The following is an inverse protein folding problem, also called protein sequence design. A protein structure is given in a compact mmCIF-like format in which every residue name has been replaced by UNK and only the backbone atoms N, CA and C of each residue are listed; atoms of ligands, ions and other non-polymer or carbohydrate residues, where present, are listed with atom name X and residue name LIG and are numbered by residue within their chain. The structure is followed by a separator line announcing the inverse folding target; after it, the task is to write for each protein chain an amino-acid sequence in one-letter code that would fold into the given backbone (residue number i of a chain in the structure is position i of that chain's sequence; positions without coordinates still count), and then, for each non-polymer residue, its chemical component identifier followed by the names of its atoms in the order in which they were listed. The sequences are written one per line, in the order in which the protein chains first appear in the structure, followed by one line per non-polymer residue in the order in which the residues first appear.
data_IF_767591292756
#
_entry.id   IF_767591292756
#
_cell.length_a   1.000
_cell.length_b   1.000
_cell.length_c   1.000
_cell.angle_alpha   90.00
_cell.angle_beta   90.00
_cell.angle_gamma   90.00
#
_symmetry.space_group_name_H-M   'P 1'
#
loop_
_entity.id
_entity.type
_entity.pdbx_description
1 polymer ?
#
# COMPACT_ATOMS: atom_id res chain seq x y z
N UNK A 1 8.38 -15.44 -20.54
CA UNK A 1 6.85 -14.87 -20.19
C UNK A 1 6.44 -14.96 -18.93
N UNK A 2 5.59 -14.18 -18.21
CA UNK A 2 5.64 -13.45 -16.89
C UNK A 2 4.58 -14.37 -16.06
N UNK A 3 5.68 -15.36 -14.70
CA UNK A 3 4.95 -16.33 -14.09
C UNK A 3 3.68 -15.57 -13.86
N UNK A 4 3.37 -14.26 -12.59
CA UNK A 4 1.93 -14.50 -13.02
C UNK A 4 0.81 -14.51 -13.58
N UNK A 5 0.87 -14.17 -14.79
CA UNK A 5 0.03 -14.36 -15.81
C UNK A 5 0.04 -15.77 -16.26
N UNK A 6 1.20 -16.76 -16.10
CA UNK A 6 1.25 -18.09 -16.50
C UNK A 6 0.37 -18.75 -15.84
N UNK A 7 0.20 -18.24 -14.46
CA UNK A 7 -0.39 -18.57 -13.05
C UNK A 7 -1.94 -19.16 -13.58
N UNK A 8 -1.97 -17.62 -13.67
CA UNK A 8 -3.99 -16.94 -14.25
C UNK A 8 -4.42 -17.63 -15.46
N UNK A 9 -3.51 -17.81 -16.29
CA UNK A 9 -3.54 -18.74 -17.63
C UNK A 9 -3.86 -20.04 -17.02
N UNK A 10 -3.40 -20.49 -16.40
CA UNK A 10 -2.94 -22.27 -16.04
C UNK A 10 -4.53 -22.38 -15.16
N UNK A 11 -4.93 -21.54 -14.31
CA UNK A 11 -5.98 -21.50 -13.31
C UNK A 11 -7.52 -21.33 -14.39
N UNK A 12 -7.81 -20.52 -14.99
CA UNK A 12 -8.77 -20.65 -15.91
C UNK A 12 -8.84 -21.59 -16.79
N UNK A 13 -8.38 -22.89 -17.11
CA UNK A 13 -8.52 -23.60 -18.18
C UNK A 13 -8.53 -25.32 -16.93
N UNK A 14 -8.57 -25.22 -15.27
CA UNK A 14 -8.17 -26.49 -15.14
C UNK A 14 -9.04 -26.61 -13.42
N UNK A 15 -9.27 -27.90 -12.78
CA UNK A 15 -9.92 -27.87 -11.27
C UNK A 15 -9.07 -27.56 -10.01
N UNK A 16 -9.87 -27.52 -8.84
CA UNK A 16 -8.55 -27.40 -8.15
C UNK A 16 -7.41 -28.04 -7.67
N UNK A 17 -7.09 -29.55 -7.89
CA UNK A 17 -6.27 -30.11 -7.76
C UNK A 17 -4.74 -29.47 -8.89
N UNK A 18 -4.98 -29.00 -9.71
CA UNK A 18 -4.44 -28.39 -10.96
C UNK A 18 -3.79 -27.25 -10.24
N UNK A 19 -5.10 -26.78 -9.56
CA UNK A 19 -4.32 -25.24 -8.98
C UNK A 19 -3.04 -25.46 -7.73
N UNK A 20 -3.50 -26.01 -6.97
CA UNK A 20 -2.71 -26.47 -5.97
C UNK A 20 -1.27 -27.13 -6.61
N UNK A 21 -0.88 -27.88 -8.03
CA UNK A 21 0.20 -28.35 -8.26
C UNK A 21 0.58 -26.73 -9.20
N UNK A 22 -0.02 -26.14 -9.51
CA UNK A 22 0.82 -24.95 -9.93
C UNK A 22 1.18 -24.03 -9.17
N UNK A 23 0.31 -23.40 -7.77
CA UNK A 23 0.81 -22.92 -6.83
C UNK A 23 2.06 -23.41 -5.79
N UNK A 24 2.10 -24.62 -5.66
CA UNK A 24 3.03 -25.14 -5.22
C UNK A 24 4.27 -25.18 -5.65
N UNK A 25 4.44 -25.61 -7.08
CA UNK A 25 5.49 -25.38 -8.02
C UNK A 25 5.89 -23.91 -8.36
N UNK A 26 5.05 -22.81 -8.41
CA UNK A 26 5.51 -21.49 -9.04
C UNK A 26 5.96 -20.06 -7.56
N UNK A 27 5.78 -21.02 -6.27
CA UNK A 27 5.89 -20.30 -5.08
C UNK A 27 7.33 -19.68 -5.26
N UNK A 28 7.58 -20.50 -5.50
CA UNK A 28 9.56 -20.07 -5.51
C UNK A 28 9.86 -19.09 -6.50
N UNK A 29 8.73 -19.09 -7.88
CA UNK A 29 9.62 -18.49 -9.10
C UNK A 29 8.60 -17.22 -9.11
N UNK A 30 7.68 -16.47 -7.94
CA UNK A 30 7.22 -15.50 -7.94
C UNK A 30 8.16 -14.31 -7.81
N UNK A 31 9.71 -14.69 -7.29
CA UNK A 31 10.65 -13.54 -6.85
C UNK A 31 10.73 -12.76 -8.01
N UNK A 32 10.56 -12.83 -9.09
CA UNK A 32 10.98 -12.10 -10.11
C UNK A 32 9.87 -10.32 -10.21
N UNK A 33 10.45 -9.75 -9.42
CA UNK A 33 9.52 -8.38 -8.97
C UNK A 33 8.45 -7.48 -10.85
N UNK A 34 8.10 -8.15 -11.33
CA UNK A 34 7.06 -7.25 -12.57
C UNK A 34 5.86 -7.73 -12.38
N UNK A 35 5.53 -5.75 -12.21
CA UNK A 35 3.92 -5.89 -12.07
C UNK A 35 3.40 -6.34 -13.50
N UNK A 36 2.37 -7.17 -13.22
CA UNK A 36 1.59 -7.85 -14.59
C UNK A 36 0.05 -7.36 -14.85
N UNK A 37 -0.44 -6.15 -15.66
CA UNK A 37 -1.73 -6.58 -16.11
C UNK A 37 -2.21 -8.09 -16.47
N UNK A 38 -3.63 -8.29 -15.37
CA UNK A 38 -4.32 -9.66 -15.78
C UNK A 38 -6.01 -9.06 -15.50
N UNK A 39 -6.15 -9.95 -16.51
CA UNK A 39 -7.98 -9.46 -16.80
C UNK A 39 -8.77 -9.37 -15.58
N UNK A 40 -10.15 -9.18 -15.34
CA UNK A 40 -10.59 -9.12 -14.10
C UNK A 40 -11.28 -10.97 -14.35
N UNK A 41 -11.51 -11.30 -15.51
CA UNK A 41 -12.37 -12.35 -15.79
C UNK A 41 -11.23 -13.88 -15.50
N UNK A 42 -9.91 -13.36 -15.58
CA UNK A 42 -9.00 -14.42 -14.52
C UNK A 42 -8.51 -14.43 -12.98
N UNK A 43 -9.19 -13.17 -12.41
CA UNK A 43 -9.50 -12.82 -11.13
C UNK A 43 -10.29 -13.45 -10.77
N UNK A 44 -11.67 -12.93 -11.10
CA UNK A 44 -12.84 -13.80 -11.10
C UNK A 44 -12.60 -15.20 -10.68
N UNK A 45 -12.16 -16.13 -11.66
CA UNK A 45 -11.80 -17.40 -11.65
C UNK A 45 -11.21 -17.62 -10.78
N UNK A 46 -10.02 -17.23 -10.26
CA UNK A 46 -8.61 -17.27 -9.26
C UNK A 46 -10.08 -17.74 -7.82
N UNK A 47 -10.64 -16.19 -7.70
CA UNK A 47 -11.63 -16.29 -6.30
C UNK A 47 -12.52 -17.52 -6.38
N UNK A 48 -13.26 -17.78 -7.47
CA UNK A 48 -14.07 -18.78 -7.55
C UNK A 48 -13.25 -20.05 -6.95
N UNK A 49 -12.09 -20.33 -7.74
CA UNK A 49 -11.72 -21.60 -7.78
C UNK A 49 -11.06 -21.93 -6.36
N UNK A 50 -10.62 -21.05 -5.50
CA UNK A 50 -9.88 -20.92 -4.80
C UNK A 50 -10.65 -20.83 -2.95
N UNK A 51 -11.67 -19.69 -3.30
CA UNK A 51 -12.42 -19.76 -2.19
C UNK A 51 -12.25 -20.85 -1.07
N UNK A 52 -12.27 -20.72 0.32
CA UNK A 52 -12.74 -21.78 1.17
C UNK A 52 -11.64 -22.58 1.43
N UNK A 53 -10.77 -22.56 0.10
CA UNK A 53 -9.48 -23.43 -0.41
C UNK A 53 -8.04 -23.49 0.99
N UNK A 54 -7.83 -24.25 1.74
CA UNK A 54 -6.51 -23.90 2.24
C UNK A 54 -5.33 -23.31 2.34
N UNK A 55 -4.92 -23.36 0.59
CA UNK A 55 -4.07 -22.47 -0.28
C UNK A 55 -4.43 -21.12 -0.72
N UNK A 56 -5.73 -20.88 -0.38
CA UNK A 56 -5.81 -19.44 -0.88
C UNK A 56 -5.59 -18.15 0.02
N UNK A 57 -5.19 -18.29 1.21
CA UNK A 57 -4.48 -16.90 2.15
C UNK A 57 -2.84 -16.90 0.82
N UNK A 58 -2.37 -17.97 1.16
CA UNK A 58 -0.78 -18.01 0.59
C UNK A 58 -0.79 -17.54 -0.95
N UNK A 59 -2.18 -18.04 -1.65
CA UNK A 59 -1.85 -17.91 -2.99
C UNK A 59 -1.85 -16.27 -2.96
N UNK A 60 -3.05 -15.68 -2.41
CA UNK A 60 -3.07 -14.03 -2.43
C UNK A 60 -1.99 -13.25 -2.21
N UNK A 61 -1.43 -13.54 -0.85
CA UNK A 61 -0.04 -12.99 0.08
C UNK A 61 1.08 -12.88 -1.50
N UNK A 62 1.01 -14.34 -1.67
CA UNK A 62 1.98 -14.40 -2.98
C UNK A 62 2.83 -13.38 -4.16
N UNK A 63 0.80 -13.25 -4.67
CA UNK A 63 0.92 -12.61 -5.99
C UNK A 63 0.32 -11.30 -5.97
N UNK A 64 0.43 -10.26 -5.01
CA UNK A 64 -0.59 -9.53 -4.48
C UNK A 64 0.32 -8.01 -5.15
N UNK A 65 1.63 -8.48 -4.79
CA UNK A 65 2.21 -7.62 -4.94
C UNK A 65 2.95 -6.93 -6.64
N UNK A 66 3.00 -8.63 -7.05
CA UNK A 66 3.16 -8.74 -8.25
C UNK A 66 1.95 -8.17 -9.73
N UNK A 67 0.41 -7.99 -8.95
CA UNK A 67 -0.13 -7.39 -10.02
C UNK A 67 -0.17 -6.00 -10.11
N UNK A 68 -0.39 -5.87 -11.36
CA UNK A 68 -0.77 -4.26 -11.68
C UNK A 68 -1.82 -3.58 -10.95
N UNK A 69 -1.67 -2.32 -10.61
CA UNK A 69 -2.91 -1.75 -9.91
C UNK A 69 -3.91 -1.94 -10.70
N UNK A 70 -3.99 -1.85 -11.90
CA UNK A 70 -5.21 -2.20 -12.54
C UNK A 70 -5.84 -3.42 -12.67
N UNK A 71 -5.25 -4.23 -12.42
CA UNK A 71 -5.91 -5.50 -11.98
C UNK A 71 -6.44 -5.69 -10.17
N UNK A 72 -6.38 -5.18 -9.74
CA UNK A 72 -6.34 -4.82 -8.28
C UNK A 72 -7.64 -4.11 -8.13
N UNK A 73 -9.03 -4.73 -8.51
CA UNK A 73 -10.02 -4.18 -8.24
C UNK A 73 -10.59 -3.78 -7.37
N UNK A 74 -11.80 -2.89 -7.11
CA UNK A 74 -12.82 -3.04 -5.85
C UNK A 74 -13.46 -3.91 -5.20
N UNK A 75 -13.82 -4.97 -6.17
CA UNK A 75 -14.44 -6.26 -5.70
C UNK A 75 -13.45 -7.37 -5.05
N UNK A 76 -11.96 -7.29 -5.49
CA UNK A 76 -10.93 -7.87 -5.28
C UNK A 76 -10.57 -7.79 -3.94
N UNK A 77 -10.43 -5.99 -3.68
CA UNK A 77 -9.90 -5.47 -2.54
C UNK A 77 -11.04 -5.87 -1.31
N UNK A 78 -12.27 -5.48 -1.17
CA UNK A 78 -13.64 -6.03 -0.49
C UNK A 78 -13.17 -7.16 -0.27
N UNK A 79 -13.40 -8.47 -1.30
CA UNK A 79 -12.99 -10.21 -0.93
C UNK A 79 -12.05 -10.37 -0.14
N UNK A 80 -10.85 -9.47 -0.56
CA UNK A 80 -9.71 -9.65 0.33
C UNK A 80 -9.78 -9.48 1.85
N UNK A 81 -10.04 -7.97 2.15
CA UNK A 81 -11.07 -7.16 3.49
C UNK A 81 -11.68 -8.04 4.31
N UNK A 82 -12.69 -8.70 3.21
CA UNK A 82 -13.84 -9.36 3.95
C UNK A 82 -13.99 -10.47 5.05
N UNK A 83 -12.71 -11.25 3.80
CA UNK A 83 -12.08 -12.59 4.36
C UNK A 83 -10.55 -12.82 5.30
N UNK A 84 -9.99 -11.79 5.48
CA UNK A 84 -9.03 -11.33 6.42
C UNK A 84 -7.83 -11.97 5.53
N UNK A 85 -7.58 -11.95 3.85
CA UNK A 85 -6.68 -12.63 3.55
C UNK A 85 -5.71 -11.36 2.80
N UNK A 86 -4.17 -11.31 3.12
CA UNK A 86 -3.60 -10.40 2.04
C UNK A 86 -3.66 -9.49 2.62
N UNK A 87 -4.27 -9.01 3.73
CA UNK A 87 -4.65 -7.26 4.13
C UNK A 87 -3.62 -6.83 4.58
N UNK A 88 -2.37 -7.56 4.92
CA UNK A 88 -1.21 -6.72 5.39
C UNK A 88 -0.20 -6.39 3.85
N UNK A 89 -0.33 -7.07 3.03
CA UNK A 89 0.17 -6.98 1.76
C UNK A 89 -0.77 -5.75 0.95
N UNK A 90 -1.57 -5.81 1.22
CA UNK A 90 -2.78 -4.78 0.76
C UNK A 90 -2.47 -3.50 1.24
N UNK A 91 -2.36 -3.52 2.24
CA UNK A 91 -1.53 -2.79 3.16
C UNK A 91 -0.39 -1.62 2.73
N UNK A 92 0.33 -2.27 2.41
CA UNK A 92 1.55 -2.05 1.38
C UNK A 92 1.35 -1.70 0.24
N UNK A 93 0.37 -1.61 -0.73
CA UNK A 93 0.32 -1.85 -1.94
C UNK A 93 -0.54 -0.40 -2.60
N UNK A 94 -0.39 -0.32 -3.53
CA UNK A 94 -1.01 1.16 -4.10
C UNK A 94 -2.17 1.18 -4.74
N UNK A 95 -3.16 0.51 -3.62
CA UNK A 95 -4.34 0.17 -3.46
C UNK A 95 -4.97 1.82 -3.38
N UNK A 96 -6.29 2.23 -3.53
CA UNK A 96 -7.02 3.70 -3.58
C UNK A 96 -7.57 4.13 -2.18
N UNK A 97 -7.01 5.32 -1.83
CA UNK A 97 -7.00 5.79 -0.59
C UNK A 97 -7.94 5.52 0.61
N UNK A 98 -9.11 5.39 0.03
CA UNK A 98 -10.45 4.90 0.48
C UNK A 98 -10.28 3.34 1.02
N UNK A 99 -9.24 2.53 0.70
CA UNK A 99 -9.02 1.31 1.01
C UNK A 99 -8.39 0.94 2.26
N UNK A 100 -7.24 1.88 1.70
CA UNK A 100 -6.23 2.43 2.88
C UNK A 100 -6.66 3.25 3.54
N UNK A 101 -7.61 3.80 3.92
CA UNK A 101 -8.25 4.77 5.14
C UNK A 101 -9.02 3.09 6.25
N UNK A 102 -9.47 2.34 5.25
CA UNK A 102 -10.23 1.19 6.00
C UNK A 102 -9.55 0.31 6.46
N UNK A 103 -8.37 0.01 6.13
CA UNK A 103 -7.45 -1.15 6.47
C UNK A 103 -6.48 -0.27 7.44
N UNK A 104 -5.73 1.12 7.82
CA UNK A 104 -5.46 1.41 8.37
C UNK A 104 -6.15 1.87 10.15
N UNK A 105 -7.22 1.41 10.15
CA UNK A 105 -7.87 1.49 11.48
C UNK A 105 -7.62 0.12 12.10
N UNK A 106 -6.84 -1.12 11.46
CA UNK A 106 -6.40 -2.16 11.84
C UNK A 106 -4.74 -2.27 11.15
N UNK A 107 -4.59 -1.78 10.56
CA UNK A 107 -2.89 -1.87 9.83
C UNK A 107 -1.80 -0.82 9.95
N UNK A 108 -1.03 -0.29 10.66
CA UNK A 108 -0.28 0.98 10.66
C UNK A 108 0.22 1.63 9.47
N UNK A 109 0.65 -0.08 9.12
CA UNK A 109 1.21 0.35 7.56
C UNK A 109 0.32 0.81 5.81
N UNK A 110 -0.95 0.76 6.47
CA UNK A 110 -1.91 1.09 4.84
C UNK A 110 -1.59 2.95 5.82
N UNK A 111 -1.99 3.35 6.64
CA UNK A 111 -1.35 4.58 6.58
C UNK A 111 -0.61 5.33 6.47
N UNK A 112 1.16 4.44 7.07
CA UNK A 112 2.43 4.34 6.66
C UNK A 112 2.43 4.24 4.91
N UNK A 113 1.81 4.01 4.00
CA UNK A 113 1.56 4.10 2.64
C UNK A 113 1.01 5.27 2.26
N UNK A 114 0.10 5.57 2.56
CA UNK A 114 -0.90 6.50 3.08
C UNK A 114 0.20 8.10 2.75
N UNK A 115 0.62 7.99 3.83
CA UNK A 115 1.77 9.75 4.54
C UNK A 115 3.09 9.48 3.19
N UNK A 116 3.60 8.53 2.94
CA UNK A 116 4.57 8.41 2.39
C UNK A 116 4.41 8.85 1.06
N UNK A 117 2.93 8.50 0.04
CA UNK A 117 2.39 9.02 -1.38
C UNK A 117 2.25 10.37 -1.04
N UNK A 118 1.97 11.31 -0.16
CA UNK A 118 2.16 12.74 0.10
C UNK A 118 3.21 12.84 -0.10
N UNK A 119 4.20 12.45 0.26
CA UNK A 119 5.34 13.08 0.35
C UNK A 119 6.82 12.44 -1.06
N UNK A 120 6.27 11.69 -2.08
CA UNK A 120 6.79 11.19 -3.14
C UNK A 120 6.45 12.10 -4.11
N UNK A 121 7.13 13.07 -4.50
CA UNK A 121 7.07 14.29 -5.72
C UNK A 121 5.67 13.74 -6.65
N UNK A 122 4.48 14.36 -6.37
CA UNK A 122 3.45 13.96 -6.87
C UNK A 122 3.80 13.17 -8.44
N UNK A 123 3.23 11.86 -8.25
CA UNK A 123 3.20 11.07 -10.00
C UNK A 123 2.19 11.06 -10.35
N UNK A 124 1.81 11.62 -11.30
CA UNK A 124 0.97 11.50 -12.46
C UNK A 124 0.49 10.25 -12.63
N UNK A 125 1.04 9.31 -12.22
CA UNK A 125 0.04 7.62 -12.26
C UNK A 125 -0.54 7.47 -11.11
N UNK A 126 -0.82 8.15 -10.23
CA UNK A 126 -1.84 8.20 -9.68
C UNK A 126 -3.33 8.70 -10.12
N UNK A 127 -3.14 8.56 -11.15
CA UNK A 127 -4.53 9.22 -12.27
C UNK A 127 -5.57 7.80 -12.29
N UNK A 128 -5.48 6.77 -11.33
CA UNK A 128 -6.02 5.38 -11.54
C UNK A 128 -7.32 5.59 -10.88
N UNK A 129 -7.92 4.95 -11.56
CA UNK A 129 -9.68 4.92 -11.02
C UNK A 129 -9.91 4.89 -9.23
N UNK A 130 -8.83 4.75 -9.15
CA UNK A 130 -9.40 4.46 -7.63
C UNK A 130 -8.17 5.77 -6.54
N UNK A 131 -8.12 6.61 -7.25
CA UNK A 131 -7.95 8.15 -6.14
C UNK A 131 -8.40 8.76 -5.85
N UNK A 132 -8.66 8.83 -4.39
CA UNK A 132 -9.99 9.53 -3.71
C UNK A 132 -9.08 10.36 -2.44
N UNK A 133 -8.59 11.50 -3.27
CA UNK A 133 -8.20 12.91 -2.59
C UNK A 133 -8.98 13.38 -1.12
N UNK A 134 -8.48 12.60 -0.32
CA UNK A 134 -8.70 12.89 1.09
C UNK A 134 -7.56 14.16 1.21
N UNK A 135 -7.89 15.24 1.81
CA UNK A 135 -6.93 16.40 2.60
C UNK A 135 -6.30 15.90 3.23
N UNK A 136 -5.03 16.04 3.14
CA UNK A 136 -3.97 15.74 4.43
C UNK A 136 -3.86 16.28 5.96
N UNK A 137 -4.74 17.27 5.65
CA UNK A 137 -5.13 17.28 7.32
C UNK A 137 -6.26 16.58 7.64
N UNK A 138 -7.30 16.21 7.01
CA UNK A 138 -7.96 15.22 7.16
C UNK A 138 -7.32 14.10 7.23
N UNK A 139 -6.67 13.39 6.53
CA UNK A 139 -5.58 11.56 7.05
C UNK A 139 -5.18 12.22 8.47
N UNK A 140 -4.52 13.50 8.68
CA UNK A 140 -3.80 13.45 9.86
C UNK A 140 -4.99 13.13 10.91
N UNK A 141 -6.03 13.85 10.75
CA UNK A 141 -7.36 13.53 11.79
C UNK A 141 -7.78 12.16 11.85
N UNK A 142 -7.91 11.44 10.87
CA UNK A 142 -7.94 9.96 11.04
C UNK A 142 -6.97 9.07 11.17
N UNK A 143 -5.43 9.07 10.94
CA UNK A 143 -4.57 8.73 12.20
C UNK A 143 -4.33 8.63 13.70
N UNK A 144 -5.02 10.02 13.78
CA UNK A 144 -5.03 10.38 15.56
C UNK A 144 -3.21 11.01 16.02
N UNK A 145 -2.96 10.79 16.69
CA UNK A 145 -1.89 10.82 17.91
C UNK A 145 -1.16 10.12 17.55
N UNK A 146 0.11 10.12 16.56
CA UNK A 146 1.36 8.76 16.48
C UNK A 146 2.81 9.55 16.52
N UNK A 147 3.50 9.18 17.04
CA UNK A 147 5.28 9.87 17.42
C UNK A 147 5.66 9.22 16.45
N UNK A 148 5.80 8.29 15.36
CA UNK A 148 6.52 8.06 14.67
C UNK A 148 6.01 8.36 13.04
N UNK A 149 4.46 9.44 12.90
CA UNK A 149 4.64 9.75 12.12
C UNK A 149 5.32 10.79 10.56
N UNK A 150 6.69 11.13 11.15
CA UNK A 150 7.70 12.12 11.32
C UNK A 150 8.52 11.04 10.48
N UNK A 151 8.76 9.38 11.20
CA UNK A 151 10.06 8.83 10.63
C UNK A 151 9.65 7.72 9.32
N UNK A 152 8.09 8.06 9.16
CA UNK A 152 8.00 7.52 7.81
C UNK A 152 7.57 8.80 6.87
N UNK A 153 7.73 9.61 6.61
CA UNK A 153 8.32 10.64 6.05
C UNK A 153 10.18 11.23 5.43
N UNK A 154 10.89 9.72 6.33
CA UNK A 154 12.54 10.28 6.46
C UNK A 154 12.75 9.55 4.81
N UNK A 155 12.33 8.72 3.98
CA UNK A 155 12.85 8.45 2.73
C UNK A 155 12.45 9.28 1.74
N UNK A 156 11.95 10.74 1.94
CA UNK A 156 11.66 11.59 0.83
C UNK A 156 12.97 12.30 0.13
N UNK A 157 13.36 12.19 -0.57
CA UNK A 157 14.72 12.37 -1.00
C UNK A 157 14.45 13.98 -1.79
N UNK A 158 13.61 14.34 -2.47
CA UNK A 158 13.11 15.77 -3.31
C UNK A 158 11.82 16.16 -2.84
N UNK A 159 11.39 17.25 -2.00
CA UNK A 159 10.59 17.68 -1.68
C UNK A 159 10.43 18.67 -2.74
N UNK A 160 8.85 19.00 -2.84
CA UNK A 160 8.37 20.15 -3.87
C UNK A 160 7.96 21.17 -2.91
N UNK A 161 7.47 22.32 -3.12
CA UNK A 161 7.10 23.18 -2.09
C UNK A 161 6.30 23.17 -1.75
N UNK A 162 5.00 22.25 -2.14
CA UNK A 162 3.82 21.85 -1.45
C UNK A 162 4.17 20.39 -0.23
N UNK A 163 5.36 19.93 -0.61
CA UNK A 163 5.67 19.03 0.42
C UNK A 163 6.17 19.58 1.12
N UNK A 164 6.79 20.84 1.32
CA UNK A 164 7.07 21.70 2.26
C UNK A 164 5.64 22.03 3.13
N UNK A 165 4.79 22.47 2.65
CA UNK A 165 3.82 22.68 3.21
C UNK A 165 3.56 22.12 3.88
N UNK A 166 3.20 20.61 3.67
CA UNK A 166 2.61 18.88 4.20
C UNK A 166 3.75 19.41 5.14
N UNK A 167 4.90 19.73 5.27
CA UNK A 167 6.28 18.79 6.24
C UNK A 167 5.46 19.97 7.39
N UNK A 168 5.50 20.84 6.88
CA UNK A 168 5.22 21.87 8.06
C UNK A 168 3.87 22.19 8.59
N UNK A 169 2.43 21.17 8.33
CA UNK A 169 1.49 20.77 8.62
C UNK A 169 1.66 19.37 9.56
N UNK A 170 2.60 18.38 9.21
CA UNK A 170 2.94 17.04 9.65
C UNK A 170 3.59 17.20 10.82
N UNK A 171 4.73 18.62 10.69
CA UNK A 171 5.74 19.01 12.00
C UNK A 171 4.54 19.84 12.90
N UNK A 172 3.76 20.45 13.23
CA UNK A 172 2.89 21.25 13.83
C UNK A 172 1.85 20.39 14.62
N UNK A 173 1.73 19.54 13.47
CA UNK A 173 0.30 18.39 14.22
C UNK A 173 1.27 17.49 15.20
N UNK A 174 2.10 16.84 14.69
CA UNK A 174 2.73 16.24 16.03
C UNK A 174 3.39 16.52 16.97
N UNK A 175 4.07 17.92 17.13
CA UNK A 175 4.61 18.61 18.01
C UNK A 175 3.21 19.47 19.19
N UNK A 176 2.05 19.67 18.68
CA UNK A 176 0.88 20.12 19.50
C UNK A 176 -0.31 18.96 20.28
N UNK A 177 -0.03 17.81 19.40
CA UNK A 177 -0.57 16.69 19.86
C UNK A 177 -0.25 15.28 20.58
N UNK A 178 1.11 15.36 20.82
CA UNK A 178 1.93 14.09 21.05
C UNK A 178 2.85 14.84 22.63
N UNK A 179 2.85 13.99 23.34
CA UNK A 179 3.75 14.38 24.76
C UNK A 179 5.53 13.83 24.75
N UNK A 180 5.97 14.39 23.59
CA UNK A 180 7.40 14.14 23.58
C UNK A 180 8.06 13.79 24.02
N UNK A 181 8.90 13.01 24.49
CA UNK A 181 10.00 12.82 25.24
C UNK A 181 11.04 13.96 24.35
N UNK A 182 11.72 14.33 25.16
CA UNK A 182 12.52 15.87 24.58
C UNK A 182 13.66 15.07 23.70
N UNK A 183 13.81 14.23 23.82
CA UNK A 183 14.98 13.15 22.73
C UNK A 183 14.09 13.03 21.42
N UNK A 184 12.70 12.58 21.18
CA UNK A 184 12.14 12.81 20.71
C UNK A 184 11.96 13.69 19.43
N UNK A 185 11.85 14.81 20.07
CA UNK A 185 11.07 16.27 20.12
C UNK A 185 12.73 16.47 19.13
N UNK A 186 13.65 16.76 19.91
CA UNK A 186 15.03 17.19 19.63
C UNK A 186 15.51 16.61 18.13
N UNK A 187 15.66 15.32 17.62
CA UNK A 187 15.37 14.43 16.44
C UNK A 187 14.66 14.97 15.79
N UNK A 188 13.26 15.01 16.00
CA UNK A 188 11.90 15.44 14.99
C UNK A 188 12.46 17.14 14.30
N UNK A 189 12.81 17.87 15.15
CA UNK A 189 13.03 19.19 14.85
C UNK A 189 14.31 19.40 13.95
N UNK A 190 15.17 18.75 14.60
CA UNK A 190 16.79 18.44 14.02
C UNK A 190 16.35 18.30 12.18
N UNK A 191 15.52 17.35 12.02
CA UNK A 191 14.95 16.50 10.63
C UNK A 191 14.15 17.82 9.66
N UNK A 192 13.26 18.22 10.53
CA UNK A 192 12.28 19.33 9.80
C UNK A 192 13.11 20.72 9.55
N UNK A 193 13.86 21.28 10.19
CA UNK A 193 14.65 22.35 10.28
C UNK A 193 16.23 21.64 9.24
N UNK A 194 16.57 20.61 8.45
CA UNK A 194 17.79 20.13 8.09
C UNK A 194 16.87 19.96 6.13
N UNK A 195 15.36 19.61 6.63
CA UNK A 195 14.66 19.77 4.88
C UNK A 195 14.50 20.92 4.41
N UNK A 196 13.84 21.95 5.68
CA UNK A 196 13.51 23.09 5.15
C UNK A 196 15.05 23.87 4.58
N UNK A 197 15.89 23.32 5.31
CA UNK A 197 17.11 24.42 4.81
C UNK A 197 17.90 24.37 3.86
N UNK A 198 17.97 22.73 3.34
CA UNK A 198 18.44 21.96 1.82
C UNK A 198 17.06 22.82 0.65
N UNK A 199 16.17 23.75 1.05
CA UNK A 199 14.99 24.16 0.29
C UNK A 199 15.42 25.90 0.21
N UNK A 200 15.88 26.15 1.27
CA UNK A 200 16.08 27.73 1.03
C UNK A 200 17.50 28.36 0.57
N UNK A 201 18.30 27.12 0.43
CA UNK A 201 20.32 27.22 -0.21
C UNK A 201 19.57 26.78 -1.65
#
# INVERSE_FOLDING_TARGET
MNVVREIFNNLNNRNVNDAIAILTKNLELIEEQQRVKIDNSSIEHAVKLLHKNKYESMFWESIIFSLDIESITDELILYLIKYNIATSELAHSDIGDKWLLILGKEYIEAYQTLIVRYFTNGNIYYKSKHATVIEFEELLGEIGVNEYLMDWVVGSHYLTPDDIKKLDLLYKYIINNTNFDKELKDKTEKYYLNKINIFQS
#
